data_IF_326456267237
#
_entry.id   IF_326456267237
#
_cell.length_a   1.000
_cell.length_b   1.000
_cell.length_c   1.000
_cell.angle_alpha   90.00
_cell.angle_beta   90.00
_cell.angle_gamma   90.00
#
_symmetry.space_group_name_H-M   'P 1'
#
loop_
_entity.id
_entity.type
_entity.pdbx_description
1 polymer ?
#
# COMPACT_ATOMS: atom_id res chain seq x y z
N UNK A 1 30.30 5.54 12.98
CA UNK A 1 31.99 5.30 12.70
C UNK A 1 32.66 4.19 14.05
N UNK A 2 32.22 4.41 14.87
CA UNK A 2 32.56 3.33 15.79
C UNK A 2 31.93 2.20 16.17
N UNK A 3 30.65 1.72 15.56
CA UNK A 3 30.22 0.23 15.37
C UNK A 3 30.76 -0.21 14.31
N UNK A 4 31.27 0.52 13.33
CA UNK A 4 32.14 -0.45 12.21
C UNK A 4 33.01 -0.70 12.38
N UNK A 5 34.46 -0.26 13.60
CA UNK A 5 35.25 -0.83 13.97
C UNK A 5 35.52 -1.64 14.73
N UNK A 6 34.68 -1.92 15.75
CA UNK A 6 33.72 -3.35 16.19
C UNK A 6 33.69 -4.14 15.88
N UNK A 7 33.08 -4.48 14.57
CA UNK A 7 33.02 -5.44 13.49
C UNK A 7 33.84 -6.23 12.93
N UNK A 8 34.97 -4.88 12.25
CA UNK A 8 36.13 -5.14 11.76
C UNK A 8 37.41 -5.82 12.53
N UNK A 9 37.50 -5.57 13.77
CA UNK A 9 38.21 -6.46 14.90
C UNK A 9 38.05 -8.09 15.40
N UNK A 10 36.93 -8.46 14.70
CA UNK A 10 36.89 -9.88 14.98
C UNK A 10 36.47 -11.07 13.52
N UNK A 11 37.07 -10.44 12.94
CA UNK A 11 37.45 -11.12 11.34
C UNK A 11 38.67 -12.03 11.20
N UNK A 12 38.88 -13.26 11.82
CA UNK A 12 39.97 -13.79 12.27
C UNK A 12 39.95 -15.42 11.76
N UNK A 13 38.59 -15.86 11.21
CA UNK A 13 38.62 -17.13 10.74
C UNK A 13 38.21 -17.61 8.82
N UNK A 14 38.22 -18.79 8.40
CA UNK A 14 37.71 -19.31 7.06
C UNK A 14 36.22 -19.61 7.18
N UNK A 15 35.66 -18.91 7.51
CA UNK A 15 34.08 -19.04 7.69
C UNK A 15 32.96 -18.10 7.79
N UNK A 16 33.60 -17.16 6.89
CA UNK A 16 33.63 -15.40 7.18
C UNK A 16 32.54 -15.31 6.24
N UNK A 17 32.32 -16.15 5.05
CA UNK A 17 30.91 -15.41 4.41
C UNK A 17 29.83 -16.09 4.85
N UNK A 18 29.68 -16.54 5.45
CA UNK A 18 27.86 -17.15 6.08
C UNK A 18 27.92 -16.69 7.49
N UNK A 19 29.12 -16.09 8.20
CA UNK A 19 28.50 -15.61 9.12
C UNK A 19 28.61 -13.93 9.15
N UNK A 20 29.42 -13.67 7.71
CA UNK A 20 29.39 -12.18 7.50
C UNK A 20 28.10 -11.92 6.89
N UNK A 21 27.44 -12.87 5.83
CA UNK A 21 25.82 -12.44 5.64
C UNK A 21 24.93 -12.42 6.94
N UNK A 22 25.07 -13.48 7.54
CA UNK A 22 24.18 -13.11 9.10
C UNK A 22 24.55 -12.46 9.20
N UNK A 23 25.77 -11.77 9.88
CA UNK A 23 26.19 -9.98 10.74
C UNK A 23 25.58 -9.21 9.54
N UNK A 24 25.86 -9.41 8.21
CA UNK A 24 25.24 -8.25 7.47
C UNK A 24 23.59 -7.82 7.83
N UNK A 25 22.66 -9.15 7.55
CA UNK A 25 21.45 -9.16 7.42
C UNK A 25 20.82 -8.49 8.88
N UNK A 26 21.81 -8.78 10.08
CA UNK A 26 21.65 -8.53 11.79
C UNK A 26 22.07 -6.59 11.57
N UNK A 27 22.60 -6.80 11.02
CA UNK A 27 23.04 -5.10 10.66
C UNK A 27 22.50 -4.36 10.31
N UNK A 28 21.38 -4.82 9.02
CA UNK A 28 20.46 -3.87 8.60
C UNK A 28 19.48 -3.68 9.65
N UNK A 29 18.67 -4.15 10.10
CA UNK A 29 17.80 -4.00 11.28
C UNK A 29 18.17 -3.30 12.65
N UNK A 30 19.71 -3.20 12.67
CA UNK A 30 20.27 -2.25 13.79
C UNK A 30 20.34 -0.88 13.66
N UNK A 31 20.36 -0.66 11.88
CA UNK A 31 20.06 0.46 11.70
C UNK A 31 18.65 1.33 11.55
N UNK A 32 17.46 0.46 11.29
CA UNK A 32 15.84 1.34 11.32
C UNK A 32 15.24 0.67 12.13
N UNK A 33 15.55 0.41 13.01
CA UNK A 33 14.73 -0.98 14.22
C UNK A 33 15.31 0.06 15.68
N UNK A 34 14.94 0.37 16.72
CA UNK A 34 14.96 0.71 17.99
C UNK A 34 15.58 -0.70 18.44
N UNK A 35 16.55 -0.67 19.63
CA UNK A 35 16.80 -1.58 20.59
C UNK A 35 15.64 -2.61 21.02
N UNK A 36 14.31 -1.75 21.79
CA UNK A 36 13.37 -2.84 22.26
C UNK A 36 13.03 -3.72 20.85
N UNK A 37 12.26 -2.85 19.74
CA UNK A 37 12.24 -3.61 18.72
C UNK A 37 13.05 -4.85 18.22
N UNK A 38 14.33 -4.47 18.22
CA UNK A 38 15.52 -5.78 17.50
C UNK A 38 14.94 -6.85 18.72
N UNK A 39 15.01 -7.08 20.16
CA UNK A 39 14.59 -7.88 20.98
C UNK A 39 13.23 -8.51 20.66
N UNK A 40 12.62 -7.68 20.40
CA UNK A 40 10.96 -8.25 19.58
C UNK A 40 11.02 -9.03 18.09
N UNK A 41 11.59 -8.89 17.41
CA UNK A 41 12.17 -9.39 16.51
C UNK A 41 12.63 -10.67 15.77
N UNK A 42 13.79 -10.48 17.42
CA UNK A 42 14.40 -12.19 17.42
C UNK A 42 13.79 -13.30 18.08
N UNK A 43 12.69 -12.63 18.99
CA UNK A 43 11.78 -13.33 19.22
C UNK A 43 10.29 -13.11 19.70
N UNK A 44 9.48 -12.95 18.52
CA UNK A 44 8.34 -12.74 18.41
C UNK A 44 7.12 -13.27 18.98
N UNK A 45 6.56 -12.72 19.80
CA UNK A 45 5.20 -13.37 20.85
C UNK A 45 4.05 -13.11 20.68
N UNK A 46 4.02 -12.21 19.76
CA UNK A 46 2.63 -12.13 19.11
C UNK A 46 2.57 -11.28 17.76
N UNK A 47 1.21 -11.35 17.18
CA UNK A 47 0.91 -10.98 15.87
C UNK A 47 1.50 -9.43 15.70
N UNK A 48 1.52 -8.48 16.39
CA UNK A 48 2.39 -7.19 16.43
C UNK A 48 3.93 -7.25 16.13
N UNK A 49 4.36 -8.17 16.75
CA UNK A 49 6.04 -8.45 16.60
C UNK A 49 6.34 -9.06 15.28
N UNK A 50 5.15 -9.85 15.26
CA UNK A 50 5.32 -10.37 13.06
C UNK A 50 5.06 -9.45 12.83
N UNK A 51 4.09 -8.68 12.17
CA UNK A 51 4.34 -7.42 11.16
C UNK A 51 5.42 -6.64 11.84
N UNK A 52 5.85 -6.32 12.54
CA UNK A 52 7.09 -5.63 12.72
C UNK A 52 8.19 -6.17 12.34
N UNK A 53 8.20 -7.80 12.51
CA UNK A 53 9.39 -8.29 11.71
C UNK A 53 9.10 -8.38 10.51
N UNK A 54 8.12 -8.51 10.09
CA UNK A 54 7.78 -8.72 8.43
C UNK A 54 8.31 -7.43 7.58
N UNK A 55 8.08 -6.15 8.99
CA UNK A 55 7.91 -4.89 7.95
C UNK A 55 9.24 -4.46 8.14
N UNK A 56 10.53 -4.82 9.10
CA UNK A 56 11.72 -4.87 8.87
C UNK A 56 12.34 -5.17 7.93
N UNK A 57 12.12 -7.02 7.61
CA UNK A 57 12.01 -8.10 6.66
C UNK A 57 12.36 -6.65 5.18
N UNK A 58 11.40 -6.53 4.72
CA UNK A 58 11.00 -5.99 3.46
C UNK A 58 11.71 -4.93 3.65
N UNK A 59 12.07 -3.86 4.12
CA UNK A 59 12.80 -2.95 4.38
C UNK A 59 14.17 -2.84 3.99
N UNK A 60 14.26 -4.30 4.94
CA UNK A 60 16.08 -4.53 4.44
C UNK A 60 16.59 -5.17 3.64
N UNK A 61 15.49 -5.81 2.57
CA UNK A 61 15.56 -6.39 1.43
C UNK A 61 15.56 -5.26 0.32
N UNK A 62 14.84 -4.40 0.71
CA UNK A 62 14.93 -2.76 -0.59
C UNK A 62 15.41 -2.20 -0.26
N UNK A 63 16.47 -1.87 -0.97
CA UNK A 63 17.60 -1.00 -0.95
C UNK A 63 17.35 0.69 -0.58
N UNK A 64 15.71 0.49 -1.57
CA UNK A 64 15.12 1.98 -1.75
C UNK A 64 14.50 2.50 -0.29
N UNK A 65 13.90 1.45 -0.03
CA UNK A 65 12.99 1.42 1.36
C UNK A 65 13.79 1.92 2.16
N UNK A 66 15.00 0.85 2.56
CA UNK A 66 16.24 0.91 3.57
C UNK A 66 16.63 2.63 3.41
N UNK A 67 16.69 3.76 2.60
CA UNK A 67 17.72 4.47 2.26
C UNK A 67 16.51 5.26 3.18
N UNK A 68 14.87 5.48 2.16
CA UNK A 68 13.93 6.40 3.15
C UNK A 68 14.13 6.09 4.41
N UNK A 69 14.06 4.52 5.23
CA UNK A 69 13.69 4.55 6.36
C UNK A 69 15.30 5.40 7.32
N UNK A 70 16.09 4.92 6.59
CA UNK A 70 17.35 5.27 7.43
C UNK A 70 17.69 6.96 7.82
N UNK A 71 17.30 7.40 6.51
CA UNK A 71 17.07 8.94 6.42
C UNK A 71 16.24 9.45 7.68
N UNK A 72 15.10 8.80 8.09
CA UNK A 72 14.37 9.29 9.20
C UNK A 72 14.66 9.13 10.33
N UNK A 73 15.75 7.99 10.57
CA UNK A 73 16.44 7.56 11.73
C UNK A 73 17.36 8.57 11.98
N UNK A 74 17.89 8.86 10.84
CA UNK A 74 18.86 10.03 10.91
C UNK A 74 18.34 11.27 11.60
N UNK A 75 17.16 11.86 10.64
CA UNK A 75 16.34 13.03 11.40
C UNK A 75 16.35 12.41 12.83
N UNK A 76 15.17 11.93 13.14
CA UNK A 76 15.16 11.34 14.71
C UNK A 76 16.43 11.55 15.63
N UNK A 77 17.39 10.64 15.34
CA UNK A 77 18.54 10.82 15.97
C UNK A 77 19.28 12.11 16.25
N UNK A 78 19.37 12.77 14.90
CA UNK A 78 19.85 14.45 15.26
C UNK A 78 19.15 15.20 15.74
N UNK A 79 17.57 15.27 15.76
CA UNK A 79 16.67 16.15 16.33
C UNK A 79 16.68 15.64 18.05
N UNK A 80 17.39 14.34 18.76
CA UNK A 80 17.02 14.00 19.75
C UNK A 80 15.72 13.40 20.48
N UNK A 81 14.82 12.88 19.05
CA UNK A 81 13.69 12.08 19.47
C UNK A 81 14.03 10.68 19.53
N UNK A 82 13.73 10.19 20.44
CA UNK A 82 13.48 8.39 20.41
C UNK A 82 12.72 7.85 19.09
N UNK A 83 13.54 7.08 18.14
CA UNK A 83 13.16 6.51 17.13
C UNK A 83 12.59 5.34 17.26
N UNK A 84 11.22 5.22 16.35
CA UNK A 84 10.44 3.74 16.63
C UNK A 84 9.98 3.51 15.15
N UNK A 85 10.27 2.26 14.12
CA UNK A 85 10.00 1.87 13.20
C UNK A 85 7.96 1.32 12.98
N UNK A 86 7.92 1.16 14.25
CA UNK A 86 6.61 0.54 14.65
C UNK A 86 5.74 1.85 14.89
N UNK A 87 5.72 2.88 15.66
CA UNK A 87 5.06 4.32 16.06
C UNK A 87 5.36 4.81 14.85
N UNK A 88 6.42 5.05 13.18
CA UNK A 88 6.66 5.80 11.74
C UNK A 88 5.20 5.40 10.92
N UNK A 89 5.18 3.99 10.73
CA UNK A 89 4.15 3.10 9.77
C UNK A 89 3.26 3.02 11.11
N UNK A 90 2.35 3.80 12.10
CA UNK A 90 1.32 3.41 12.78
C UNK A 90 0.18 3.79 11.84
N UNK A 91 -0.52 2.90 11.78
CA UNK A 91 -1.82 3.41 11.19
C UNK A 91 -3.46 3.10 12.19
N UNK A 92 -4.31 4.49 11.88
CA UNK A 92 -5.26 4.52 12.29
C UNK A 92 -6.69 3.70 12.09
N UNK A 93 -6.16 2.83 10.79
CA UNK A 93 -7.39 3.11 9.23
C UNK A 93 -8.47 1.64 10.23
N UNK A 94 -7.45 0.59 10.51
CA UNK A 94 -8.22 -0.63 11.75
C UNK A 94 -8.69 -0.49 12.29
N UNK A 95 -8.09 0.78 13.59
CA UNK A 95 -8.97 1.10 14.53
C UNK A 95 -10.36 1.83 14.37
N UNK A 96 -9.90 2.12 13.45
CA UNK A 96 -11.32 3.54 13.20
C UNK A 96 -12.31 2.48 12.30
N UNK A 97 -12.10 1.57 11.27
CA UNK A 97 -13.40 0.69 11.39
C UNK A 97 -13.74 -0.21 12.08
N UNK A 98 -13.27 -0.84 12.92
CA UNK A 98 -13.22 -1.86 14.27
C UNK A 98 -13.83 -0.89 15.15
N UNK A 99 -13.64 0.95 15.11
CA UNK A 99 -15.15 1.35 16.14
C UNK A 99 -16.22 1.37 15.75
N UNK A 100 -16.54 1.75 14.41
CA UNK A 100 -18.08 1.63 13.80
C UNK A 100 -18.51 0.26 13.47
N UNK A 101 -17.60 -0.32 14.24
CA UNK A 101 -18.79 -2.29 13.98
C UNK A 101 -19.44 -2.13 15.13
N UNK A 102 -20.90 -2.72 15.30
CA UNK A 102 -21.72 -3.34 15.71
C UNK A 102 -20.82 -4.28 16.96
N UNK A 103 -21.52 -4.07 18.22
CA UNK A 103 -20.37 -4.58 19.48
C UNK A 103 -20.17 -6.09 19.20
N UNK A 104 -21.14 -6.91 18.40
CA UNK A 104 -20.71 -8.45 18.09
C UNK A 104 -19.84 -9.02 17.48
N UNK A 105 -19.75 -7.60 16.78
CA UNK A 105 -18.55 -7.79 15.24
C UNK A 105 -17.15 -7.42 15.70
N UNK A 106 -17.53 -6.19 16.66
CA UNK A 106 -16.14 -5.76 17.16
C UNK A 106 -15.07 -6.52 17.91
N UNK A 107 -15.60 -7.46 19.27
CA UNK A 107 -15.66 -8.35 19.67
C UNK A 107 -14.56 -9.23 18.88
N UNK A 108 -15.11 -10.18 17.86
CA UNK A 108 -14.75 -10.56 16.88
C UNK A 108 -13.65 -10.46 16.50
N UNK A 109 -13.01 -8.97 16.16
CA UNK A 109 -12.35 -8.80 15.36
C UNK A 109 -11.08 -8.09 16.20
N UNK A 110 -11.18 -8.01 17.65
CA UNK A 110 -10.05 -7.27 18.43
C UNK A 110 -9.18 -8.10 18.81
N UNK A 111 -8.71 -9.41 18.19
CA UNK A 111 -7.78 -9.66 18.48
C UNK A 111 -6.67 -10.57 17.33
N UNK A 112 -7.30 -9.31 16.28
CA UNK A 112 -6.60 -9.33 14.98
C UNK A 112 -5.27 -8.30 15.40
N UNK A 113 -4.11 -8.74 14.74
CA UNK A 113 -2.90 -7.51 14.65
C UNK A 113 -2.89 -7.07 13.55
N UNK A 114 -2.53 -5.81 13.49
CA UNK A 114 -2.79 -5.03 12.54
C UNK A 114 -1.37 -4.06 11.87
N UNK A 115 -1.46 -3.38 10.94
CA UNK A 115 -0.62 -2.86 10.57
C UNK A 115 -0.10 -2.21 9.07
N UNK A 116 0.93 -1.78 8.57
CA UNK A 116 1.66 -1.36 7.43
C UNK A 116 2.22 -2.34 7.19
N UNK A 117 2.33 -2.73 5.76
CA UNK A 117 4.25 -3.02 5.45
C UNK A 117 3.97 -2.73 3.55
N UNK A 118 4.84 -2.93 3.03
CA UNK A 118 5.06 -2.91 1.62
C UNK A 118 5.20 -3.97 1.04
N UNK A 119 4.08 -3.93 0.05
CA UNK A 119 3.79 -5.14 -1.25
C UNK A 119 3.46 -4.32 -2.47
N UNK A 120 3.78 -4.94 -3.55
CA UNK A 120 3.08 -4.79 -4.11
C UNK A 120 1.73 -4.86 -5.04
N UNK A 121 1.00 -5.67 -3.74
CA UNK A 121 -0.65 -5.48 -4.05
C UNK A 121 -0.84 -4.42 -3.79
N UNK A 122 -2.07 -3.68 -4.76
CA UNK A 122 -2.62 -2.67 -4.57
C UNK A 122 -3.95 -3.01 -3.36
N UNK A 123 -3.66 -3.59 -2.26
CA UNK A 123 -4.91 -4.24 -1.44
C UNK A 123 -4.54 -4.02 -0.32
N UNK A 124 -4.94 -5.04 0.80
CA UNK A 124 -5.07 -5.44 2.06
C UNK A 124 -4.40 -6.26 1.77
N UNK A 125 -4.38 -7.55 2.97
CA UNK A 125 -4.09 -9.06 3.34
C UNK A 125 -4.43 -9.38 4.36
N UNK A 126 -5.39 -10.15 4.86
CA UNK A 126 -5.84 -10.77 6.14
C UNK A 126 -4.67 -12.58 6.12
N UNK A 127 -4.04 -13.22 7.27
CA UNK A 127 -3.24 -14.11 7.11
C UNK A 127 -3.35 -14.90 8.46
N UNK A 128 -3.35 -16.33 8.06
CA UNK A 128 -2.94 -16.56 9.79
C UNK A 128 -1.81 -17.04 9.89
N UNK A 129 -1.28 -16.43 11.12
CA UNK A 129 0.15 -17.32 11.77
C UNK A 129 0.04 -18.24 13.22
N UNK A 130 1.38 -18.39 13.57
CA UNK A 130 1.34 -19.24 15.20
C UNK A 130 1.52 -18.31 15.92
N UNK A 131 1.30 -17.59 15.39
CA UNK A 131 0.83 -15.82 16.88
C UNK A 131 -0.51 -15.54 16.55
N UNK A 132 -1.63 -15.94 15.52
CA UNK A 132 -2.75 -15.84 15.40
C UNK A 132 -3.00 -15.04 14.15
N UNK A 133 -4.09 -13.99 13.83
CA UNK A 133 -4.56 -13.88 12.66
C UNK A 133 -3.67 -11.98 12.83
N UNK A 134 -3.39 -11.87 11.70
CA UNK A 134 -2.73 -10.32 10.84
C UNK A 134 -3.18 -9.69 9.81
N UNK A 135 -3.85 -8.76 9.56
CA UNK A 135 -4.02 -7.96 8.77
C UNK A 135 -3.29 -6.48 8.56
N UNK A 136 -3.04 -6.45 7.30
CA UNK A 136 -2.04 -5.67 6.69
C UNK A 136 -2.61 -5.11 5.78
N UNK A 137 -1.95 -3.50 5.52
CA UNK A 137 -2.47 -3.01 4.23
C UNK A 137 -0.73 -2.38 3.79
N UNK A 138 -0.89 -2.45 2.60
CA UNK A 138 0.28 -1.83 1.91
C UNK A 138 0.70 0.13 2.43
N UNK A 139 1.64 -0.01 2.49
CA UNK A 139 2.23 1.63 2.93
C UNK A 139 2.32 2.32 2.00
N UNK A 140 2.60 1.92 0.55
CA UNK A 140 2.65 2.39 -0.65
C UNK A 140 1.53 2.99 -1.26
N UNK A 141 0.46 2.60 -0.17
CA UNK A 141 -1.03 2.98 -1.37
C UNK A 141 -1.27 4.86 -0.98
N UNK A 142 -0.42 5.10 0.34
CA UNK A 142 -0.85 7.11 0.57
C UNK A 142 -0.55 7.21 -0.95
N UNK A 143 0.77 6.94 -1.40
CA UNK A 143 0.86 7.51 -2.92
C UNK A 143 0.54 7.35 -4.12
N UNK A 144 0.15 5.84 -4.02
CA UNK A 144 -0.57 5.50 -5.04
C UNK A 144 -2.12 6.04 -5.44
N UNK A 145 -2.96 6.55 -3.92
CA UNK A 145 -3.70 7.21 -3.92
C UNK A 145 -3.85 8.75 -4.53
N UNK A 146 -2.81 9.17 -3.82
CA UNK A 146 -2.25 10.90 -4.09
C UNK A 146 -2.28 10.75 -5.46
N UNK A 147 -1.34 10.16 -6.19
CA UNK A 147 -1.20 10.66 -7.69
C UNK A 147 -1.98 9.99 -8.27
N UNK A 148 -3.01 9.06 -7.94
CA UNK A 148 -4.22 8.77 -8.97
C UNK A 148 -5.04 9.54 -8.75
N UNK A 149 -5.55 10.06 -7.72
CA UNK A 149 -6.17 11.13 -7.54
C UNK A 149 -5.78 12.63 -8.09
N UNK A 150 -4.80 13.01 -8.04
CA UNK A 150 -4.27 13.80 -8.99
C UNK A 150 -4.82 14.53 -10.65
N UNK A 151 -4.78 12.52 -11.03
CA UNK A 151 -5.48 13.01 -12.45
C UNK A 151 -6.65 12.97 -12.56
N UNK A 152 -7.31 12.21 -11.47
CA UNK A 152 -8.67 12.60 -11.28
C UNK A 152 -10.14 13.12 -10.98
N UNK A 153 -9.24 14.33 -9.82
CA UNK A 153 -9.77 15.51 -9.89
C UNK A 153 -10.37 16.16 -11.08
N UNK A 154 -11.75 17.05 -11.12
CA UNK A 154 -11.70 18.07 -12.06
C UNK A 154 -11.51 19.65 -11.26
N UNK A 155 -10.09 19.54 -11.32
CA UNK A 155 -9.57 21.32 -10.64
C UNK A 155 -10.19 22.17 -12.12
N UNK A 156 -11.03 22.26 -12.99
CA UNK A 156 -11.64 23.48 -13.92
C UNK A 156 -10.28 23.99 -14.85
N UNK A 157 -9.67 22.58 -15.08
CA UNK A 157 -8.65 22.45 -16.62
C UNK A 157 -7.05 23.13 -15.69
N UNK A 158 -7.30 23.52 -14.59
CA UNK A 158 -5.84 23.70 -13.81
C UNK A 158 -4.60 22.95 -13.64
N UNK A 159 -5.61 21.70 -14.12
CA UNK A 159 -4.21 20.37 -14.17
C UNK A 159 -3.97 19.98 -15.69
N UNK A 160 -2.59 20.61 -16.46
CA UNK A 160 -2.43 20.07 -17.74
C UNK A 160 -2.85 18.58 -17.84
N UNK A 161 -2.98 18.12 -18.92
CA UNK A 161 -3.35 16.01 -19.67
C UNK A 161 -1.90 15.50 -18.95
N UNK A 162 -0.75 16.15 -19.24
CA UNK A 162 0.49 15.59 -19.40
C UNK A 162 0.63 15.45 -18.01
N UNK A 163 0.18 16.13 -17.01
CA UNK A 163 0.61 16.02 -15.47
C UNK A 163 -0.13 14.79 -14.95
N UNK A 164 -1.47 15.16 -15.53
CA UNK A 164 -2.40 13.95 -15.04
C UNK A 164 -1.75 12.38 -15.46
N UNK A 165 -1.15 12.37 -16.61
CA UNK A 165 -0.69 11.12 -17.25
C UNK A 165 0.73 10.46 -16.36
N UNK A 166 1.45 12.12 -16.47
CA UNK A 166 2.75 11.33 -15.55
C UNK A 166 2.19 11.01 -13.87
N UNK A 167 1.08 11.83 -13.56
CA UNK A 167 0.86 11.47 -12.03
C UNK A 167 0.08 9.93 -11.89
N UNK A 168 -0.82 9.20 -12.91
CA UNK A 168 -0.85 8.32 -12.83
C UNK A 168 0.44 6.74 -13.08
N UNK A 169 1.07 7.52 -14.02
CA UNK A 169 2.75 6.78 -14.22
C UNK A 169 3.51 6.18 -12.71
N UNK A 170 3.60 7.90 -12.37
CA UNK A 170 4.29 7.76 -10.83
C UNK A 170 3.05 6.67 -9.63
N UNK A 171 1.71 6.66 -9.85
CA UNK A 171 0.79 6.04 -9.18
C UNK A 171 1.34 3.89 -9.53
N UNK A 172 0.74 4.09 -10.73
CA UNK A 172 1.32 2.79 -11.23
C UNK A 172 2.98 2.53 -11.27
N UNK A 173 3.95 2.92 -11.15
CA UNK A 173 5.53 2.70 -10.69
C UNK A 173 5.46 2.47 -8.93
N UNK A 174 4.65 3.32 -8.71
CA UNK A 174 4.84 2.90 -6.91
C UNK A 174 4.13 1.27 -6.76
N UNK A 175 3.30 1.30 -7.05
CA UNK A 175 2.54 -0.55 -6.97
C UNK A 175 3.59 -1.37 -7.56
N UNK A 176 4.17 -1.10 -8.76
CA UNK A 176 5.73 -1.80 -9.59
C UNK A 176 6.79 -2.05 -8.75
N UNK A 177 7.11 -1.00 -7.62
CA UNK A 177 7.83 -1.18 -6.81
C UNK A 177 9.75 -0.37 -7.59
N UNK A 178 8.92 0.20 -8.76
CA UNK A 178 9.75 0.96 -9.56
C UNK A 178 10.56 2.85 -8.86
N UNK A 179 9.26 3.32 -8.03
CA UNK A 179 9.66 5.01 -7.53
C UNK A 179 10.37 4.39 -6.12
N UNK A 180 11.15 5.39 -5.77
CA UNK A 180 11.30 5.46 -4.60
C UNK A 180 10.64 5.76 -4.08
N UNK A 181 9.85 5.61 -2.77
CA UNK A 181 9.21 6.02 -1.38
C UNK A 181 9.74 7.62 -0.91
N UNK A 182 10.61 8.31 -1.38
CA UNK A 182 11.22 9.77 -0.81
C UNK A 182 10.71 10.77 -1.03
N UNK A 183 9.49 10.59 -1.54
CA UNK A 183 8.10 11.96 -2.11
C UNK A 183 8.51 13.09 -0.95
N UNK A 184 8.65 12.80 0.38
CA UNK A 184 8.82 13.63 1.32
C UNK A 184 9.49 14.87 1.32
N UNK A 185 11.15 14.23 0.57
CA UNK A 185 12.37 15.46 0.06
C UNK A 185 12.27 15.47 -1.55
N UNK A 186 11.86 14.60 -1.94
CA UNK A 186 11.59 14.76 -3.58
C UNK A 186 10.22 14.27 -4.08
N UNK A 187 9.24 15.46 -4.31
CA UNK A 187 7.89 15.22 -4.43
C UNK A 187 7.55 15.27 -5.85
N UNK A 188 8.24 14.35 -6.71
CA UNK A 188 8.33 14.52 -7.85
C UNK A 188 7.72 15.68 -8.78
N UNK A 189 7.41 16.67 -8.06
CA UNK A 189 6.66 18.35 -9.17
C UNK A 189 6.30 19.25 -7.67
N UNK A 190 5.83 20.40 -8.19
CA UNK A 190 5.16 21.17 -6.97
C UNK A 190 3.75 21.05 -7.61
N UNK A 191 3.63 20.65 -6.51
CA UNK A 191 1.36 20.32 -6.13
C UNK A 191 0.84 21.54 -5.51
N UNK A 192 0.21 22.67 -5.51
CA UNK A 192 -0.68 23.29 -5.27
C UNK A 192 -1.09 23.02 -3.97
N UNK A 193 -0.84 23.84 -2.70
CA UNK A 193 -1.07 23.41 -1.86
C UNK A 193 -2.89 22.97 -1.65
N UNK A 194 -4.17 23.76 -1.79
CA UNK A 194 -5.33 23.81 -2.39
C UNK A 194 -5.70 22.31 -3.58
N UNK A 195 -4.71 21.87 -3.97
CA UNK A 195 -4.74 20.73 -4.87
C UNK A 195 -4.08 19.37 -4.01
N UNK A 196 -3.52 19.73 -3.25
CA UNK A 196 -2.84 18.41 -2.54
C UNK A 196 -3.52 18.36 -1.13
N UNK A 197 -4.54 19.63 -0.42
CA UNK A 197 -5.74 18.76 0.36
C UNK A 197 -6.83 17.86 -0.69
N UNK A 198 -7.01 18.42 -1.35
CA UNK A 198 -8.23 17.73 -2.25
C UNK A 198 -7.44 16.37 -2.45
N UNK A 199 -6.23 16.10 -3.23
CA UNK A 199 -5.62 14.65 -3.62
C UNK A 199 -5.44 13.78 -2.66
N UNK A 200 -5.47 13.90 -1.08
CA UNK A 200 -5.06 13.61 -0.05
C UNK A 200 -6.20 13.10 0.70
N UNK A 201 -7.23 14.13 0.51
CA UNK A 201 -8.93 13.84 1.06
C UNK A 201 -8.95 12.19 1.32
N UNK A 202 -8.86 11.46 0.07
CA UNK A 202 -9.63 10.42 -0.01
C UNK A 202 -8.82 9.11 0.87
N UNK A 203 -7.92 9.22 1.06
CA UNK A 203 -6.71 8.37 1.44
C UNK A 203 -6.98 8.03 2.68
N UNK A 204 -8.16 8.80 3.65
CA UNK A 204 -8.42 7.86 5.36
C UNK A 204 -9.76 7.08 4.92
N UNK A 205 -10.45 7.19 3.79
CA UNK A 205 -11.98 6.74 3.99
C UNK A 205 -11.20 5.39 3.32
N UNK A 206 -10.57 5.30 2.19
CA UNK A 206 -10.07 4.18 0.98
C UNK A 206 -8.96 3.29 1.97
N UNK A 207 -8.47 3.55 3.10
CA UNK A 207 -7.71 2.91 3.83
C UNK A 207 -8.75 1.94 4.90
N UNK A 208 -9.71 2.61 5.40
CA UNK A 208 -10.76 2.28 6.13
C UNK A 208 -11.54 1.09 5.11
N UNK A 209 -11.84 1.75 4.12
CA UNK A 209 -12.38 0.77 3.76
C UNK A 209 -11.61 -0.71 3.10
N UNK A 210 -10.42 -0.52 2.56
CA UNK A 210 -9.50 -1.24 2.97
C UNK A 210 -9.42 -2.32 4.08
N UNK A 211 -9.52 -2.21 5.13
CA UNK A 211 -9.38 -2.29 6.38
C UNK A 211 -10.36 -3.00 6.55
N UNK A 212 -11.50 -2.81 6.26
CA UNK A 212 -12.70 -3.21 6.50
C UNK A 212 -12.84 -4.46 5.68
N UNK A 213 -12.62 -4.59 4.52
CA UNK A 213 -12.66 -5.30 3.21
C UNK A 213 -11.79 -6.61 4.07
N UNK A 214 -10.42 -6.26 4.57
CA UNK A 214 -9.55 -7.58 5.34
C UNK A 214 -10.63 -8.21 6.21
N UNK A 215 -10.89 -7.25 7.17
CA UNK A 215 -12.05 -7.99 8.17
C UNK A 215 -13.17 -8.53 7.35
N UNK A 216 -14.03 -8.17 7.04
CA UNK A 216 -14.92 -8.74 6.24
C UNK A 216 -14.48 -10.12 5.78
N UNK A 217 -13.42 -10.52 5.31
CA UNK A 217 -13.15 -11.52 4.77
C UNK A 217 -13.27 -12.79 5.93
N UNK A 218 -12.21 -12.44 7.33
CA UNK A 218 -12.80 -12.75 8.88
C UNK A 218 -14.06 -13.00 9.13
N UNK A 219 -14.67 -12.06 9.44
CA UNK A 219 -16.06 -12.16 9.93
C UNK A 219 -17.25 -13.00 8.61
N UNK A 220 -16.79 -13.13 7.65
CA UNK A 220 -17.73 -13.80 6.83
C UNK A 220 -17.31 -15.32 6.96
N UNK A 221 -16.27 -15.64 7.51
CA UNK A 221 -15.48 -17.09 7.88
C UNK A 221 -14.91 -17.40 6.51
N UNK A 222 -14.40 -16.85 5.83
CA UNK A 222 -13.85 -16.78 4.33
C UNK A 222 -12.39 -17.92 4.84
N UNK A 223 -12.06 -17.44 5.98
CA UNK A 223 -10.30 -18.21 6.51
C UNK A 223 -10.50 -19.38 7.32
N UNK A 224 -12.35 -19.63 7.19
CA UNK A 224 -12.29 -21.26 7.94
C UNK A 224 -11.88 -22.36 7.24
N UNK A 225 -12.22 -22.38 5.87
CA UNK A 225 -11.65 -23.68 4.73
C UNK A 225 -10.30 -23.16 4.50
N UNK A 226 -9.58 -23.87 5.13
CA UNK A 226 -7.75 -24.06 5.22
C UNK A 226 -8.27 -24.97 4.27
N UNK A 227 -8.27 -25.18 3.23
CA UNK A 227 -7.09 -25.45 2.04
C UNK A 227 -6.24 -24.74 1.62
N UNK A 228 -5.61 -24.64 3.09
CA UNK A 228 -3.81 -23.76 2.76
C UNK A 228 -2.79 -24.02 1.62
N UNK A 229 -3.22 -23.05 0.62
CA UNK A 229 -2.66 -22.88 -0.71
C UNK A 229 -1.32 -22.12 0.14
N UNK A 230 0.00 -22.88 0.31
CA UNK A 230 0.93 -21.98 0.70
C UNK A 230 1.38 -20.96 -0.20
N UNK A 231 0.56 -20.06 -0.54
CA UNK A 231 1.08 -18.41 -1.18
C UNK A 231 2.24 -18.55 -0.26
N UNK A 232 3.40 -19.21 -0.51
CA UNK A 232 4.56 -18.60 -0.11
C UNK A 232 4.50 -17.02 -0.21
N UNK A 233 4.73 -15.81 1.05
CA UNK A 233 5.14 -14.59 0.63
C UNK A 233 6.30 -14.84 0.08
N UNK A 234 6.54 -15.68 -1.02
CA UNK A 234 8.00 -16.67 -1.45
C UNK A 234 8.37 -15.30 -2.52
N UNK A 235 7.89 -14.17 -2.89
CA UNK A 235 8.13 -12.78 -3.13
C UNK A 235 9.09 -12.25 -2.38
N UNK A 236 9.41 -12.44 -1.08
CA UNK A 236 9.78 -11.37 0.16
C UNK A 236 10.87 -12.22 0.32
N UNK A 237 10.41 -13.70 0.61
CA UNK A 237 11.12 -14.67 1.61
C UNK A 237 12.05 -15.53 1.00
N UNK A 238 13.75 -15.63 0.56
CA UNK A 238 14.31 -16.18 0.56
C UNK A 238 14.36 -17.96 0.86
N UNK A 239 14.01 -18.60 0.05
CA UNK A 239 13.96 -20.47 0.47
C UNK A 239 15.08 -20.49 1.32
N UNK A 240 14.33 -20.98 2.12
CA UNK A 240 15.23 -21.73 3.26
C UNK A 240 14.95 -21.47 4.89
N UNK A 241 14.05 -20.82 5.28
CA UNK A 241 13.50 -20.94 6.88
C UNK A 241 12.31 -21.02 7.15
N UNK A 242 12.02 -21.67 7.88
CA UNK A 242 11.08 -22.74 8.67
C UNK A 242 10.10 -21.57 9.21
N UNK A 243 9.94 -20.25 10.24
CA UNK A 243 9.25 -19.91 10.40
C UNK A 243 8.11 -19.02 9.56
N UNK A 244 8.70 -19.07 8.08
CA UNK A 244 7.70 -18.71 6.83
C UNK A 244 6.93 -19.07 6.34
N UNK A 245 6.23 -20.02 7.30
CA UNK A 245 4.70 -20.29 6.53
C UNK A 245 3.72 -19.60 7.24
N UNK A 246 3.48 -18.89 6.17
CA UNK A 246 2.12 -18.02 6.34
C UNK A 246 0.94 -18.75 5.10
N UNK A 247 0.32 -19.00 5.92
CA UNK A 247 -0.91 -19.65 5.41
C UNK A 247 -1.63 -18.14 4.66
N UNK A 248 -1.79 -17.93 3.66
CA UNK A 248 -2.14 -17.09 2.87
C UNK A 248 -3.54 -17.71 2.12
N UNK A 249 -4.88 -16.91 2.12
CA UNK A 249 -5.89 -17.26 2.05
C UNK A 249 -6.06 -17.08 0.53
N UNK A 250 -6.46 -17.91 -0.40
CA UNK A 250 -7.04 -17.75 -1.77
C UNK A 250 -8.36 -17.73 -2.12
N UNK A 251 -9.24 -16.50 -1.90
CA UNK A 251 -10.17 -15.90 -2.05
C UNK A 251 -11.05 -16.39 -3.61
N UNK A 252 -12.02 -16.43 -3.37
CA UNK A 252 -12.66 -16.85 -4.62
C UNK A 252 -13.67 -15.51 -5.28
N UNK A 253 -14.35 -15.51 -6.03
CA UNK A 253 -14.94 -13.88 -6.79
C UNK A 253 -15.94 -13.97 -5.74
N UNK A 254 -17.07 -15.02 -5.32
CA UNK A 254 -17.68 -14.59 -4.74
C UNK A 254 -17.69 -13.84 -3.15
N UNK A 255 -16.44 -14.28 -2.09
CA UNK A 255 -16.32 -14.17 -1.05
C UNK A 255 -15.34 -12.34 -1.32
N UNK A 256 -14.41 -12.42 -2.60
CA UNK A 256 -14.73 -10.87 -2.46
C UNK A 256 -15.48 -9.99 -2.60
N UNK A 257 -16.66 -10.30 -3.60
CA UNK A 257 -17.54 -9.47 -3.37
C UNK A 257 -18.40 -9.66 -2.20
N UNK A 258 -18.31 -10.31 -1.17
CA UNK A 258 -18.96 -10.44 -0.10
C UNK A 258 -18.40 -9.41 0.61
N UNK A 259 -16.94 -9.19 0.90
CA UNK A 259 -16.05 -8.65 1.66
C UNK A 259 -15.94 -7.10 0.95
N UNK A 260 -16.59 -6.62 0.30
CA UNK A 260 -16.75 -5.31 -0.50
C UNK A 260 -18.10 -4.93 0.49
N UNK A 261 -18.62 -5.93 0.16
CA UNK A 261 -20.22 -5.30 0.62
C UNK A 261 -20.12 -5.25 2.19
N UNK A 262 -19.56 -6.40 2.61
CA UNK A 262 -19.35 -6.57 4.44
C UNK A 262 -18.31 -5.25 5.07
N UNK A 263 -17.63 -4.23 4.27
CA UNK A 263 -17.01 -3.08 4.70
C UNK A 263 -18.13 -1.97 4.20
N UNK A 264 -18.48 -2.06 3.82
CA UNK A 264 -19.54 -0.90 3.51
C UNK A 264 -21.08 -0.92 4.18
N UNK A 265 -21.38 -2.31 5.00
CA UNK A 265 -22.61 -2.79 5.76
C UNK A 265 -22.77 -3.31 6.98
N UNK A 266 -21.19 -3.02 7.15
CA UNK A 266 -21.19 -3.71 8.53
C UNK A 266 -20.96 -2.37 9.34
N UNK A 267 -20.51 -1.70 9.26
CA UNK A 267 -19.84 -0.01 10.17
C UNK A 267 -21.47 0.88 9.94
N UNK A 268 -21.46 1.17 11.14
CA UNK A 268 -22.46 2.44 11.67
C UNK A 268 -21.93 3.61 11.59
N UNK A 269 -21.53 4.18 10.08
CA UNK A 269 -21.18 5.37 10.12
C UNK A 269 -22.80 6.28 10.19
N UNK A 270 -22.56 7.31 10.42
CA UNK A 270 -23.65 8.60 9.79
C UNK A 270 -24.07 9.06 8.28
N UNK A 271 -24.48 9.45 8.49
CA UNK A 271 -25.57 9.46 6.79
C UNK A 271 -24.31 10.75 6.24
N UNK A 272 -23.42 11.56 6.47
CA UNK A 272 -22.77 12.60 6.03
C UNK A 272 -21.14 11.94 5.80
N UNK A 273 -20.68 10.90 6.86
CA UNK A 273 -19.66 9.96 7.00
C UNK A 273 -19.81 8.86 5.87
N UNK A 274 -21.24 7.98 6.02
CA UNK A 274 -21.21 7.27 4.72
C UNK A 274 -21.42 7.78 3.63
N UNK A 275 -21.61 8.81 3.29
CA UNK A 275 -21.85 9.46 1.94
C UNK A 275 -20.20 9.71 1.33
N UNK A 276 -19.47 10.01 2.30
CA UNK A 276 -18.20 10.10 1.94
C UNK A 276 -17.43 8.55 1.87
N UNK A 277 -17.51 8.02 2.60
CA UNK A 277 -17.03 6.48 2.63
C UNK A 277 -17.07 5.72 1.33
N UNK A 278 -18.48 5.80 1.40
CA UNK A 278 -19.24 5.00 -0.28
C UNK A 278 -18.60 5.59 -1.77
N UNK A 279 -18.75 7.14 -1.37
CA UNK A 279 -18.46 7.95 -2.50
C UNK A 279 -16.43 7.58 -3.09
N UNK A 280 -15.74 7.11 -1.81
CA UNK A 280 -14.61 6.54 -2.02
C UNK A 280 -14.00 5.64 -2.05
N UNK A 281 -15.16 4.55 -1.42
CA UNK A 281 -14.98 3.00 -1.92
C UNK A 281 -15.70 3.02 -3.31
N UNK A 282 -16.05 3.39 -3.83
CA UNK A 282 -16.10 2.95 -5.82
C UNK A 282 -15.32 4.44 -6.18
N UNK A 283 -14.67 5.26 -5.90
CA UNK A 283 -13.67 6.27 -6.22
C UNK A 283 -11.91 4.94 -6.02
N UNK A 284 -11.78 3.89 -5.10
CA UNK A 284 -11.08 2.85 -5.11
C UNK A 284 -11.04 1.90 -6.17
N UNK A 285 -12.46 1.63 -6.67
CA UNK A 285 -12.47 0.51 -7.68
C UNK A 285 -12.11 1.25 -9.24
N UNK A 286 -12.21 2.63 -9.26
CA UNK A 286 -12.08 3.63 -10.42
C UNK A 286 -10.45 3.76 -10.97
N UNK A 287 -9.72 4.16 -9.46
CA UNK A 287 -8.36 3.88 -9.80
C UNK A 287 -8.10 2.60 -9.77
N UNK A 288 -8.26 1.45 -9.20
CA UNK A 288 -7.97 0.39 -9.15
C UNK A 288 -8.22 -0.83 -10.85
N UNK A 289 -8.89 0.32 -11.79
CA UNK A 289 -9.20 -0.23 -13.17
C UNK A 289 -8.19 0.21 -13.78
N UNK A 290 -8.02 1.23 -13.10
CA UNK A 290 -7.06 2.19 -14.36
C UNK A 290 -5.48 1.40 -13.99
N UNK A 291 -4.56 1.11 -12.93
CA UNK A 291 -3.87 -0.09 -12.31
C UNK A 291 -3.90 -1.27 -13.32
N UNK A 292 -5.00 -1.80 -13.28
CA UNK A 292 -5.83 -2.94 -13.76
C UNK A 292 -5.41 -3.26 -15.25
N UNK A 293 -5.40 -2.09 -15.82
CA UNK A 293 -5.29 -1.73 -17.38
C UNK A 293 -4.09 -1.55 -17.87
N UNK A 294 -2.97 -0.69 -17.09
CA UNK A 294 -1.63 -0.86 -17.04
C UNK A 294 -1.09 -1.91 -16.89
N UNK A 295 -1.12 -2.80 -15.97
CA UNK A 295 -0.45 -4.15 -15.77
C UNK A 295 -0.80 -5.25 -16.75
N UNK A 296 -2.20 -5.55 -16.82
CA UNK A 296 -2.84 -6.68 -17.99
C UNK A 296 -1.58 -6.18 -19.36
N UNK A 297 -1.66 -4.97 -19.85
CA UNK A 297 -1.15 -4.05 -20.69
C UNK A 297 0.64 -4.78 -21.01
N UNK A 298 0.92 -4.57 -19.10
CA UNK A 298 2.49 -4.98 -18.97
C UNK A 298 2.63 -6.57 -18.97
N UNK A 299 1.93 -6.82 -18.80
CA UNK A 299 2.02 -8.06 -18.07
C UNK A 299 0.65 -9.13 -18.00
N UNK A 300 0.57 -9.54 -19.34
CA UNK A 300 -0.47 -10.81 -19.51
C UNK A 300 -0.93 -11.33 -19.18
N UNK A 301 -2.36 -11.53 -18.56
CA UNK A 301 -2.50 -12.85 -17.70
C UNK A 301 -2.23 -14.27 -18.59
N UNK A 302 -1.80 -14.90 -18.23
CA UNK A 302 -1.72 -16.61 -18.97
C UNK A 302 -2.77 -17.37 -17.87
N UNK A 303 -3.03 -16.81 -16.98
CA UNK A 303 -4.30 -17.35 -15.71
C UNK A 303 -5.24 -16.82 -15.72
N UNK A 304 -6.53 -17.71 -15.11
CA UNK A 304 -7.93 -17.01 -14.46
C UNK A 304 -7.34 -16.36 -13.58
N UNK A 305 -7.36 -14.87 -13.22
CA UNK A 305 -7.29 -14.24 -12.19
C UNK A 305 -8.07 -14.74 -11.38
N UNK A 306 -7.17 -14.81 -9.76
CA UNK A 306 -8.04 -15.36 -8.69
C UNK A 306 -8.63 -14.34 -8.16
N UNK A 307 -8.93 -13.16 -8.41
CA UNK A 307 -9.94 -11.76 -7.70
C UNK A 307 -10.87 -11.27 -9.09
N UNK A 308 -11.90 -11.14 -8.71
CA UNK A 308 -12.93 -10.29 -9.38
C UNK A 308 -11.72 -8.73 -9.81
N UNK A 309 -12.10 -8.60 -11.28
CA UNK A 309 -11.78 -7.08 -11.84
C UNK A 309 -12.29 -6.14 -11.40
N UNK A 310 -11.88 -4.85 -11.23
CA UNK A 310 -12.23 -3.56 -10.22
C UNK A 310 -13.63 -3.29 -10.95
N UNK A 311 -13.89 -3.24 -12.10
CA UNK A 311 -15.01 -3.11 -12.64
C UNK A 311 -16.07 -3.82 -12.15
N UNK A 312 -15.94 -5.17 -12.20
CA UNK A 312 -16.90 -5.89 -11.51
C UNK A 312 -17.27 -5.56 -10.54
N UNK A 313 -16.32 -5.52 -9.09
CA UNK A 313 -16.36 -4.83 -7.79
C UNK A 313 -17.29 -3.94 -7.51
N UNK A 314 -16.92 -2.84 -8.44
CA UNK A 314 -17.70 -1.58 -8.80
C UNK A 314 -19.02 -1.63 -8.58
N UNK A 315 -19.63 -2.56 -9.88
CA UNK A 315 -21.07 -2.48 -10.43
C UNK A 315 -21.59 -3.84 -8.91
N UNK A 316 -20.41 -4.92 -8.24
CA UNK A 316 -21.29 -4.91 -7.07
C UNK A 316 -21.60 -4.46 -6.21
N UNK A 317 -20.86 -3.15 -6.25
CA UNK A 317 -21.36 -2.11 -4.86
C UNK A 317 -22.65 -0.98 -5.45
N UNK A 318 -22.13 -0.86 -6.18
CA UNK A 318 -23.34 -0.30 -6.96
C UNK A 318 -24.99 -1.18 -6.40
N UNK A 319 -24.76 -2.07 -6.79
CA UNK A 319 -26.29 -3.03 -7.40
C UNK A 319 -26.61 -3.61 -5.94
N UNK A 320 -25.89 -3.81 -4.89
CA UNK A 320 -25.91 -4.76 -3.98
C UNK A 320 -25.74 -3.61 -2.13
N UNK A 321 -24.40 -3.06 -2.15
CA UNK A 321 -24.26 -1.95 -0.91
C UNK A 321 -25.37 -1.38 -0.40
N UNK A 322 -25.89 -1.00 0.82
CA UNK A 322 -26.42 -0.13 1.65
C UNK A 322 -25.87 1.18 0.73
N UNK A 323 -27.02 1.98 0.11
CA UNK A 323 -27.00 3.58 -0.86
C UNK A 323 -26.96 4.19 -0.20
N UNK A 324 -26.15 5.50 0.09
CA UNK A 324 -25.83 6.16 0.64
C UNK A 324 -27.17 7.56 0.54
N UNK A 325 -27.15 8.37 1.60
CA UNK A 325 -28.31 9.31 1.92
C UNK A 325 -28.96 10.24 0.24
N UNK A 326 -27.62 10.64 -0.14
CA UNK A 326 -27.43 11.35 -1.21
C UNK A 326 -27.39 10.82 -2.68
N UNK A 327 -27.75 9.48 -2.69
CA UNK A 327 -27.41 8.45 -4.07
C UNK A 327 -28.03 9.24 -4.88
N UNK A 328 -29.41 9.14 -4.58
CA UNK A 328 -29.87 9.72 -6.04
C UNK A 328 -29.25 11.30 -6.95
N UNK A 329 -28.75 12.19 -6.19
CA UNK A 329 -27.67 12.93 -6.50
C UNK A 329 -26.77 13.07 -7.41
N UNK A 330 -26.04 11.77 -7.07
CA UNK A 330 -24.74 11.50 -6.88
C UNK A 330 -24.71 10.31 -8.04
N UNK A 331 -26.22 10.09 -8.25
CA UNK A 331 -26.43 8.56 -9.46
C UNK A 331 -25.67 8.91 -10.54
N UNK A 332 -25.68 9.77 -11.25
CA UNK A 332 -25.47 10.14 -12.90
C UNK A 332 -23.74 10.12 -12.65
N UNK A 333 -23.06 11.21 -11.51
CA UNK A 333 -21.86 10.49 -11.61
C UNK A 333 -21.21 9.41 -11.19
N UNK A 334 -22.01 8.40 -10.45
CA UNK A 334 -21.28 6.88 -10.31
C UNK A 334 -21.90 6.17 -11.46
N UNK A 335 -22.96 5.95 -12.00
CA UNK A 335 -23.32 5.48 -12.70
C UNK A 335 -22.69 5.67 -14.42
N UNK A 336 -22.21 7.04 -15.04
CA UNK A 336 -22.17 7.75 -16.23
C UNK A 336 -20.80 8.38 -16.47
N UNK A 337 -20.56 9.93 -15.36
CA UNK A 337 -19.44 10.23 -15.20
C UNK A 337 -18.19 9.66 -14.89
N UNK A 338 -17.94 8.68 -14.05
CA UNK A 338 -16.68 8.45 -13.26
C UNK A 338 -16.66 7.00 -14.06
N UNK A 339 -17.16 6.37 -14.49
CA UNK A 339 -17.24 4.97 -15.57
C UNK A 339 -16.39 5.58 -16.53
N UNK A 340 -16.93 6.54 -16.90
CA UNK A 340 -17.04 7.60 -18.43
C UNK A 340 -15.16 7.99 -18.13
N UNK A 341 -15.36 8.60 -17.20
CA UNK A 341 -13.47 8.99 -16.67
C UNK A 341 -12.79 7.81 -16.75
N UNK A 342 -12.92 6.88 -16.07
CA UNK A 342 -12.22 5.30 -15.99
C UNK A 342 -11.67 5.13 -17.20
N UNK A 343 -12.88 4.70 -17.91
CA UNK A 343 -12.49 4.39 -19.60
C UNK A 343 -11.92 4.96 -20.20
N UNK A 344 -12.05 6.66 -20.25
CA UNK A 344 -10.49 7.51 -20.70
C UNK A 344 -9.34 7.38 -20.52
N UNK A 345 -9.28 7.22 -19.37
CA UNK A 345 -7.97 7.20 -18.65
C UNK A 345 -7.55 5.54 -18.89
N UNK A 346 -8.12 4.70 -18.68
CA UNK A 346 -7.48 3.24 -19.40
C UNK A 346 -6.64 3.17 -20.66
N UNK A 347 -7.83 3.87 -21.48
CA UNK A 347 -7.20 4.01 -23.08
C UNK A 347 -5.86 4.75 -23.12
N UNK A 348 -5.80 5.81 -22.76
CA UNK A 348 -4.84 6.57 -22.32
C UNK A 348 -3.20 5.86 -21.70
N UNK A 349 -3.63 5.27 -20.84
CA UNK A 349 -2.97 4.57 -19.88
C UNK A 349 -2.23 3.02 -20.69
N UNK A 350 -2.96 2.46 -21.33
CA UNK A 350 -3.00 1.71 -22.52
C UNK A 350 -1.79 1.94 -23.22
N UNK A 351 -2.53 3.10 -24.02
CA UNK A 351 -1.67 3.81 -25.19
C UNK A 351 0.14 4.18 -24.49
N UNK A 352 0.00 4.71 -23.42
CA UNK A 352 1.35 5.52 -22.53
C UNK A 352 2.31 4.26 -22.31
N UNK A 353 1.79 3.16 -21.85
CA UNK A 353 2.33 1.71 -21.83
C UNK A 353 2.96 1.20 -22.92
N UNK A 354 2.38 1.25 -24.06
CA UNK A 354 2.84 0.29 -24.83
C UNK A 354 3.52 1.75 -25.89
N UNK A 355 3.70 2.56 -25.68
CA UNK A 355 5.03 3.72 -26.38
C UNK A 355 6.17 3.91 -25.27
N UNK A 356 5.27 4.35 -23.35
CA UNK A 356 6.65 4.33 -23.09
C UNK A 356 7.04 3.32 -21.96
N UNK A 357 6.93 1.84 -22.31
CA UNK A 357 7.13 1.01 -21.57
C UNK A 357 8.57 0.90 -20.91
N UNK A 358 9.49 1.32 -21.32
CA UNK A 358 10.86 1.09 -20.42
C UNK A 358 10.78 2.20 -19.36
N UNK A 359 9.79 2.85 -19.67
CA UNK A 359 9.28 4.07 -18.44
C UNK A 359 9.00 3.69 -17.29
N UNK A 360 7.95 2.74 -17.36
CA UNK A 360 7.31 1.78 -15.98
C UNK A 360 8.47 0.56 -15.66
N UNK A 361 9.46 0.18 -16.80
CA UNK A 361 10.39 -0.76 -16.06
C UNK A 361 11.27 -0.24 -15.21
N UNK A 362 12.02 1.10 -15.85
CA UNK A 362 13.09 1.02 -15.51
C UNK A 362 13.24 1.43 -13.59
N UNK A 363 14.07 1.71 -13.26
CA UNK A 363 14.19 1.71 -11.64
C UNK A 363 14.71 3.15 -11.33
N UNK A 364 14.12 3.95 -10.71
CA UNK A 364 14.20 5.86 -10.86
C UNK A 364 12.83 6.69 -10.63
N UNK A 365 12.83 7.76 -10.54
CA UNK A 365 12.14 8.81 -9.94
C UNK A 365 11.36 9.30 -11.50
N UNK A 366 10.20 9.12 -11.39
CA UNK A 366 9.18 9.77 -12.56
C UNK A 366 8.95 11.22 -11.72
N UNK A 367 9.16 12.24 -12.81
CA UNK A 367 8.58 13.31 -12.42
C UNK A 367 7.31 14.02 -12.79
N UNK A 368 6.25 14.88 -12.51
CA UNK A 368 4.76 15.20 -12.79
C UNK A 368 5.40 16.29 -14.44
N UNK A 369 6.18 16.84 -14.54
CA UNK A 369 6.65 17.75 -15.74
C UNK A 369 8.02 17.58 -15.81
N UNK A 370 8.46 17.83 -17.25
CA UNK A 370 9.18 18.60 -17.71
C UNK A 370 10.55 19.49 -16.89
N UNK A 371 11.69 19.70 -16.43
CA UNK A 371 12.33 20.28 -16.08
C UNK A 371 11.71 21.93 -16.42
N UNK A 372 12.13 22.88 -15.00
CA UNK A 372 12.01 24.28 -15.19
C UNK A 372 10.17 24.86 -15.75
N UNK A 373 9.89 23.87 -15.74
CA UNK A 373 7.92 24.46 -15.75
C UNK A 373 7.62 24.43 -14.35
N UNK A 374 6.38 24.92 -14.07
CA UNK A 374 5.74 25.06 -12.78
C UNK A 374 5.67 24.58 -12.26
N UNK A 375 4.81 23.18 -13.07
CA UNK A 375 4.67 21.42 -12.05
C UNK A 375 5.83 21.19 -11.34
N UNK A 376 6.93 21.15 -12.21
CA UNK A 376 8.29 20.22 -11.35
C UNK A 376 9.05 21.41 -10.68
N UNK A 377 9.09 22.46 -10.59
CA UNK A 377 9.99 23.96 -10.43
C UNK A 377 11.35 23.32 -10.79
N UNK A 378 12.44 24.30 -9.99
CA UNK A 378 14.06 24.40 -10.24
C UNK A 378 14.38 22.10 -10.49
N UNK A 379 15.58 22.28 -11.05
CA UNK A 379 16.43 20.91 -10.59
C UNK A 379 17.05 20.75 -9.41
N UNK A 380 16.92 19.62 -9.15
CA UNK A 380 17.31 19.22 -7.61
C UNK A 380 18.73 18.71 -8.01
N UNK A 381 19.85 19.68 -7.94
CA UNK A 381 21.34 19.42 -8.16
C UNK A 381 22.20 18.60 -7.42
N UNK A 382 21.32 17.66 -6.23
CA UNK A 382 22.23 16.99 -6.07
C UNK A 382 21.76 15.47 -5.59
N UNK A 383 21.06 15.43 -7.10
CA UNK A 383 19.94 13.78 -6.57
C UNK A 383 20.89 12.63 -7.47
N UNK A 384 21.19 11.88 -7.05
CA UNK A 384 21.30 10.76 -6.82
C UNK A 384 20.62 9.78 -6.88
N UNK A 385 20.23 9.33 -8.92
CA UNK A 385 19.23 8.22 -9.38
C UNK A 385 20.34 7.07 -8.90
N UNK A 386 19.36 6.14 -8.41
CA UNK A 386 20.05 4.49 -7.89
C UNK A 386 19.18 3.65 -8.55
#
# INVERSE_FOLDING_TARGET
>A
MEIKNQVIDRLDTPNIVAEVSKIAAAGWFYAICSKSEIERIKAPQNGDDFILLLRADIIADNMRLYRVVKHYVDIAVRSGVEWSLEEFYKTNHFEYFKNHLPVDLKEKVDGIATGLIFTKEANGLIFKTDFGFCSVLSASLFYFIKFSFLALIDSGGRIPPEVCVASLRIAIRTMFEKEALDFDWDPRGIIPEDIEKVITAPYPYIMTFLAGHEYSHFLNGDLDDYHAVQKTISTYFKDGEDYKKIGAYNSNQKQEFAADLGALNYPKFDDEEYNLYYYYALSWFAILAIFEAAENTMFPPFNKQSHPGAKARYNNILNNAKRPSNFEEMKVFYMIDLPRLVSDYEEIIIEDVQYNYEGYEFEGSVYLAAPNTEWRGPELIDRVDY
#
